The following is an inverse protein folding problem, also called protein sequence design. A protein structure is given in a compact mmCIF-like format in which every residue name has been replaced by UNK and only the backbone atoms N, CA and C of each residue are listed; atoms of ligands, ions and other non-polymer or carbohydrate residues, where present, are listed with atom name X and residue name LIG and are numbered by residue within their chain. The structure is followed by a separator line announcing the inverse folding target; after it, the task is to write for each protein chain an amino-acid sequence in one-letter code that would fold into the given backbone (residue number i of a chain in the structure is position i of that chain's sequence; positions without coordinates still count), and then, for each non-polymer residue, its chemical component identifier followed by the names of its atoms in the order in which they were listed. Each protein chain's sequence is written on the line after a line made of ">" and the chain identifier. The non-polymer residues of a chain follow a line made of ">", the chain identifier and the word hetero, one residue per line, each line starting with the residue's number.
data_IF_757227473558
#
_entry.id   IF_757227473558
#
_cell.length_a   1.000
_cell.length_b   1.000
_cell.length_c   1.000
_cell.angle_alpha   90.00
_cell.angle_beta   90.00
_cell.angle_gamma   90.00
#
_symmetry.space_group_name_H-M   'P 1'
#
loop_
_entity.id
_entity.type
_entity.pdbx_description
1 polymer ?
#
# COMPACT_ATOMS: atom_id res chain seq x y z
N UNK A 1 16.21 -2.00 -32.07
CA UNK A 1 15.67 -4.11 -31.95
C UNK A 1 14.21 -3.24 -31.19
N UNK A 2 13.30 -3.23 -31.78
CA UNK A 2 11.91 -2.84 -30.80
C UNK A 2 11.25 -3.96 -30.93
N UNK A 3 11.02 -4.08 -28.99
CA UNK A 3 10.86 -5.31 -28.29
C UNK A 3 9.15 -4.76 -28.54
N UNK A 4 8.54 -5.79 -29.51
CA UNK A 4 7.11 -5.76 -29.10
C UNK A 4 6.93 -6.12 -27.84
N UNK A 5 6.15 -5.73 -26.70
CA UNK A 5 6.02 -6.19 -25.82
C UNK A 5 4.77 -6.62 -25.73
N UNK A 6 4.72 -8.17 -25.80
CA UNK A 6 3.33 -9.22 -25.87
C UNK A 6 2.71 -8.73 -24.40
N UNK A 7 1.59 -8.16 -24.82
CA UNK A 7 0.65 -7.86 -23.70
C UNK A 7 -0.03 -8.81 -22.69
N UNK A 8 -0.19 -9.99 -23.59
CA UNK A 8 -0.41 -11.40 -22.75
C UNK A 8 -0.10 -11.90 -22.19
N UNK A 9 1.61 -11.83 -22.06
CA UNK A 9 2.64 -12.65 -21.83
C UNK A 9 2.89 -11.37 -20.71
N UNK A 10 2.98 -10.01 -20.62
CA UNK A 10 2.92 -9.29 -19.38
C UNK A 10 1.81 -9.60 -18.70
N UNK A 11 0.58 -9.65 -18.98
CA UNK A 11 -0.49 -9.48 -18.00
C UNK A 11 -0.46 -11.24 -17.04
N UNK A 12 -0.43 -12.14 -17.85
CA UNK A 12 0.16 -13.42 -17.12
C UNK A 12 1.19 -13.11 -16.12
N UNK A 13 2.23 -12.88 -16.47
CA UNK A 13 3.26 -12.42 -15.62
C UNK A 13 3.01 -11.90 -14.18
N UNK A 14 2.04 -10.73 -14.51
CA UNK A 14 1.14 -10.38 -13.72
C UNK A 14 0.49 -11.16 -12.83
N UNK A 15 -0.53 -11.78 -13.55
CA UNK A 15 -1.36 -12.63 -12.83
C UNK A 15 -0.77 -13.82 -11.87
N UNK A 16 0.01 -14.76 -12.09
CA UNK A 16 0.71 -15.14 -11.87
C UNK A 16 1.75 -14.61 -10.84
N UNK A 17 2.68 -13.50 -10.81
CA UNK A 17 3.38 -12.90 -9.83
C UNK A 17 2.19 -12.06 -8.66
N UNK A 18 0.88 -11.76 -8.97
CA UNK A 18 -0.31 -11.48 -8.32
C UNK A 18 -0.55 -12.97 -7.02
N UNK A 19 -0.76 -13.97 -8.03
CA UNK A 19 -1.30 -15.19 -7.31
C UNK A 19 -0.08 -16.38 -6.42
N UNK A 20 0.79 -15.57 -6.92
CA UNK A 20 2.21 -16.39 -5.87
C UNK A 20 2.84 -15.21 -4.62
N UNK A 21 1.73 -14.21 -4.63
CA UNK A 21 2.05 -13.41 -3.89
C UNK A 21 1.02 -12.91 -3.38
N UNK A 22 0.40 -13.56 -3.61
CA UNK A 22 -1.84 -14.05 -3.11
C UNK A 22 -1.10 -13.88 -1.37
N UNK A 23 -1.87 -13.61 -0.45
CA UNK A 23 -1.48 -13.54 0.92
C UNK A 23 -2.48 -15.00 0.76
N UNK A 24 -2.11 -16.04 1.77
CA UNK A 24 -3.33 -16.50 2.56
C UNK A 24 -4.30 -15.59 2.94
N UNK A 25 -5.42 -15.89 2.93
CA UNK A 25 -6.49 -15.12 3.47
C UNK A 25 -6.67 -15.39 4.48
N UNK A 26 -6.26 -14.53 6.16
CA UNK A 26 -6.47 -14.72 7.00
C UNK A 26 -7.87 -14.31 7.02
N UNK A 27 -8.60 -15.80 7.06
CA UNK A 27 -10.15 -15.78 7.64
C UNK A 27 -10.60 -15.67 8.98
N UNK A 28 -9.33 -15.52 9.93
CA UNK A 28 -9.08 -15.31 11.20
C UNK A 28 -9.81 -14.01 11.52
N UNK A 29 -10.01 -13.54 12.53
CA UNK A 29 -10.01 -12.34 13.48
C UNK A 29 -8.58 -11.61 13.49
N UNK A 30 -8.80 -10.33 12.44
CA UNK A 30 -7.24 -9.99 12.80
C UNK A 30 -6.49 -9.81 13.78
N UNK A 31 -5.32 -10.24 14.66
CA UNK A 31 -5.19 -9.67 16.04
C UNK A 31 -4.89 -8.59 16.38
N UNK A 32 -5.58 -7.95 17.04
CA UNK A 32 -5.30 -6.56 17.85
C UNK A 32 -4.44 -6.49 17.83
N UNK A 33 -3.02 -6.74 17.97
CA UNK A 33 -1.94 -5.98 17.87
C UNK A 33 -1.66 -5.41 16.57
N UNK A 34 -1.93 -6.07 15.65
CA UNK A 34 -1.80 -5.70 13.81
C UNK A 34 -2.94 -4.86 13.42
N UNK A 35 -3.81 -4.87 14.10
CA UNK A 35 -4.97 -3.51 14.46
C UNK A 35 -4.00 -2.09 15.07
N UNK A 36 -4.07 -2.08 16.24
CA UNK A 36 -3.38 -0.89 16.98
C UNK A 36 -1.86 -0.28 16.33
N UNK A 37 -1.39 -1.29 15.96
CA UNK A 37 -0.28 -1.23 14.83
C UNK A 37 -0.69 -0.25 13.22
N UNK A 38 -1.28 -0.70 12.51
CA UNK A 38 -2.04 0.14 11.63
C UNK A 38 -2.96 1.27 11.86
N UNK A 39 -3.67 1.26 13.10
CA UNK A 39 -4.30 3.06 13.81
C UNK A 39 -2.87 3.82 14.01
N UNK A 40 -1.74 3.32 14.42
CA UNK A 40 -0.85 3.90 14.61
C UNK A 40 0.18 4.71 13.37
N UNK A 41 0.08 3.36 12.08
CA UNK A 41 0.63 4.06 11.17
C UNK A 41 -0.69 4.83 10.36
N UNK A 42 -1.39 4.87 10.47
CA UNK A 42 -2.45 5.40 9.61
C UNK A 42 -2.75 6.88 10.50
N UNK A 43 -2.56 7.17 12.04
CA UNK A 43 -2.76 8.43 11.99
C UNK A 43 -1.24 9.23 11.87
N UNK A 44 -0.20 8.59 11.63
CA UNK A 44 1.09 9.28 11.28
C UNK A 44 1.39 9.37 10.19
N UNK A 45 0.47 8.52 8.95
CA UNK A 45 0.33 8.73 7.78
C UNK A 45 -0.44 10.25 7.54
N UNK A 46 -2.07 10.35 8.13
CA UNK A 46 -2.65 11.47 8.27
C UNK A 46 -1.84 12.66 8.53
N UNK A 47 -1.42 13.03 9.61
CA UNK A 47 -0.37 13.93 9.93
C UNK A 47 1.07 14.33 8.59
N UNK A 48 1.66 13.26 8.04
CA UNK A 48 2.24 13.64 6.83
C UNK A 48 1.71 14.09 5.85
N UNK A 49 0.77 13.45 5.21
CA UNK A 49 -0.01 13.54 4.15
C UNK A 49 -0.58 14.98 4.41
N UNK A 50 -1.58 14.91 5.33
CA UNK A 50 -1.84 16.70 5.74
C UNK A 50 -0.64 17.53 5.41
N UNK A 51 0.18 17.59 5.91
CA UNK A 51 1.12 18.63 6.00
C UNK A 51 1.95 18.50 4.34
N UNK A 52 1.83 17.83 4.06
CA UNK A 52 2.25 17.25 2.17
C UNK A 52 1.61 18.24 1.23
N UNK A 53 0.07 18.27 1.66
CA UNK A 53 -1.50 18.82 1.05
C UNK A 53 -1.19 20.67 1.71
N UNK A 54 -0.97 20.54 2.94
CA UNK A 54 -0.45 21.91 3.35
C UNK A 54 0.68 23.17 2.73
N UNK A 55 2.13 22.13 2.16
CA UNK A 55 2.77 23.06 1.50
C UNK A 55 2.84 22.73 -0.13
N UNK A 56 2.67 22.03 -0.69
CA UNK A 56 2.61 21.42 -2.06
C UNK A 56 1.29 21.68 -2.51
N UNK A 57 0.20 21.06 -2.09
CA UNK A 57 -1.57 21.36 -2.57
C UNK A 57 -1.57 20.28 -3.41
N UNK A 58 -0.33 19.27 -3.13
CA UNK A 58 -0.90 18.32 -3.92
C UNK A 58 0.40 16.94 -3.59
N UNK A 59 -0.23 16.04 -3.39
CA UNK A 59 0.48 14.66 -3.06
C UNK A 59 1.09 14.28 -4.95
N UNK A 60 2.47 13.40 -4.23
CA UNK A 60 3.09 12.79 -5.28
C UNK A 60 2.27 11.69 -6.05
N UNK A 61 2.04 11.14 -6.79
CA UNK A 61 1.30 10.13 -7.53
C UNK A 61 1.44 8.77 -6.90
N UNK A 62 3.07 8.50 -6.48
CA UNK A 62 3.74 7.09 -6.09
C UNK A 62 2.82 7.02 -4.82
N UNK A 63 2.61 8.14 -4.28
CA UNK A 63 2.19 8.18 -2.50
C UNK A 63 0.42 8.28 -2.68
N UNK A 64 -0.22 8.33 -3.71
CA UNK A 64 -1.60 7.98 -4.07
C UNK A 64 -1.57 7.09 -4.65
N UNK A 65 -0.75 6.62 -4.87
CA UNK A 65 -0.48 4.96 -5.34
C UNK A 65 -0.92 4.23 -4.48
N UNK A 66 0.16 4.57 -3.44
CA UNK A 66 0.31 3.53 -2.15
C UNK A 66 -0.53 3.73 -1.05
N UNK A 67 -1.36 4.78 -0.76
CA UNK A 67 -2.74 5.15 -0.17
C UNK A 67 -4.07 4.01 -0.72
N UNK A 68 -4.06 4.22 -2.28
CA UNK A 68 -4.80 3.35 -2.36
C UNK A 68 -4.49 1.94 -2.61
N UNK A 69 -3.77 1.16 -2.81
CA UNK A 69 -2.95 -0.08 -2.33
C UNK A 69 -3.45 -0.28 -1.00
N UNK A 70 -3.23 0.35 -0.04
CA UNK A 70 -3.78 0.00 1.48
C UNK A 70 -5.20 0.03 1.71
N UNK A 71 -5.87 1.21 1.03
CA UNK A 71 -7.49 1.00 0.86
C UNK A 71 -7.92 -0.36 0.20
N UNK A 72 -7.28 -0.84 -0.84
CA UNK A 72 -7.71 -2.33 -1.47
C UNK A 72 -6.96 -3.53 -0.35
N UNK A 73 -6.04 -3.19 0.14
CA UNK A 73 -6.02 -4.33 1.18
C UNK A 73 -6.65 -4.23 2.12
N UNK A 74 -7.29 -3.14 2.77
CA UNK A 74 -8.17 -3.24 3.65
C UNK A 74 -9.75 -3.65 3.65
N UNK A 75 -10.07 -3.01 2.26
CA UNK A 75 -11.43 -3.61 1.70
C UNK A 75 -11.65 -5.20 1.64
N UNK A 76 -10.41 -5.72 1.65
CA UNK A 76 -10.15 -7.43 1.17
C UNK A 76 -10.16 -7.95 2.12
N UNK A 77 -10.07 -7.40 3.55
CA UNK A 77 -9.42 -7.96 4.84
C UNK A 77 -8.04 -8.38 4.37
N UNK A 78 -7.03 -7.71 4.26
CA UNK A 78 -5.78 -7.67 4.60
C UNK A 78 -4.93 -6.56 5.54
N UNK A 79 -5.22 -7.06 6.57
CA UNK A 79 -5.18 -6.04 7.45
C UNK A 79 -3.35 -5.91 7.88
N UNK A 80 -2.69 -6.93 7.90
CA UNK A 80 -1.81 -7.31 8.26
C UNK A 80 -0.79 -6.45 7.44
N UNK A 81 -1.14 -6.61 5.93
CA UNK A 81 -0.68 -6.35 5.17
C UNK A 81 -0.50 -4.28 4.26
N UNK A 82 -2.15 -3.82 4.91
CA UNK A 82 -2.50 -2.52 5.37
C UNK A 82 -1.41 -2.31 6.14
N UNK A 83 -1.15 -2.90 7.11
CA UNK A 83 -0.31 -2.26 8.45
C UNK A 83 1.30 -2.09 8.13
N UNK A 84 1.77 -3.46 7.21
CA UNK A 84 3.42 -2.84 6.90
C UNK A 84 3.26 -2.44 6.12
N UNK A 85 2.36 -1.65 4.34
CA UNK A 85 2.31 -0.88 3.99
C UNK A 85 2.04 0.78 4.07
N UNK A 86 1.54 0.43 5.05
CA UNK A 86 1.03 1.81 6.16
C UNK A 86 2.46 2.42 6.80
N UNK A 87 3.31 1.61 7.48
CA UNK A 87 4.78 1.50 7.92
C UNK A 87 5.55 1.99 7.58
N UNK A 88 5.95 1.44 6.34
CA UNK A 88 6.64 1.96 5.27
C UNK A 88 6.66 3.07 4.35
N UNK A 89 5.48 3.19 4.28
CA UNK A 89 4.76 4.64 3.51
C UNK A 89 4.92 6.15 4.24
N UNK A 90 4.72 5.55 5.60
CA UNK A 90 5.30 6.53 6.72
C UNK A 90 6.61 6.95 7.47
N UNK A 91 7.64 5.75 6.72
CA UNK A 91 8.55 5.86 7.03
C UNK A 91 9.43 6.41 5.83
N UNK A 92 8.89 6.26 4.57
CA UNK A 92 8.96 7.26 3.33
C UNK A 92 9.19 8.28 3.22
N UNK A 93 8.11 9.02 3.63
CA UNK A 93 7.31 10.38 3.81
C UNK A 93 8.21 10.92 5.01
N UNK A 94 8.44 10.01 6.33
CA UNK A 94 9.10 10.86 6.95
C UNK A 94 10.64 10.93 7.17
N UNK A 95 11.27 10.53 5.63
CA UNK A 95 12.37 10.55 5.06
C UNK A 95 13.07 11.02 4.35
N UNK A 96 11.75 12.09 3.27
CA UNK A 96 11.31 13.00 2.29
C UNK A 96 11.54 14.55 3.14
N UNK A 97 11.29 14.62 4.01
CA UNK A 97 10.75 15.77 4.86
C UNK A 97 11.85 16.25 5.71
#
# INVERSE_FOLDING_TARGET
>A
MSGIIDLIEWRRAREDAAAASAPASDAAEPDPAVVARLDRAAERLFDLVSKALEVDGHLQPKVETELLAIMGELTVGLVSQAAVRAERLAKDLAAAH
#
